data_IF_070357410834
#
_entry.id   IF_070357410834
#
_cell.length_a   1.000
_cell.length_b   1.000
_cell.length_c   1.000
_cell.angle_alpha   90.00
_cell.angle_beta   90.00
_cell.angle_gamma   90.00
#
_symmetry.space_group_name_H-M   'P 1'
#
loop_
_entity.id
_entity.type
_entity.pdbx_description
1 polymer ?
#
# COMPACT_ATOMS: atom_id res chain seq x y z
N UNK A 1 -14.50 5.41 13.05
CA UNK A 1 -13.49 4.74 12.90
C UNK A 1 -12.52 4.69 11.50
N UNK A 2 -11.85 4.87 11.33
CA UNK A 2 -10.82 4.43 9.88
C UNK A 2 -10.58 2.68 9.93
N UNK A 3 -10.80 2.59 8.41
CA UNK A 3 -10.37 0.88 8.52
C UNK A 3 -9.25 0.78 7.49
N UNK A 4 -8.50 0.22 7.89
CA UNK A 4 -6.93 0.02 6.62
C UNK A 4 -7.13 -1.40 6.23
N UNK A 5 -7.30 -1.57 4.99
CA UNK A 5 -7.72 -2.91 4.27
C UNK A 5 -6.87 -2.89 3.01
N UNK A 6 -5.84 -3.10 3.24
CA UNK A 6 -5.20 -3.70 4.23
C UNK A 6 -3.19 -3.11 4.00
N UNK A 7 -2.17 -2.22 5.26
CA UNK A 7 -1.17 -2.59 4.81
C UNK A 7 -0.37 -3.76 4.88
N UNK A 8 -0.51 -5.00 5.04
CA UNK A 8 0.13 -6.20 5.36
C UNK A 8 -0.29 -7.17 4.34
N UNK A 9 -1.35 -6.88 3.05
CA UNK A 9 -1.89 -7.75 2.55
C UNK A 9 -2.55 -7.21 1.56
N UNK A 10 -2.52 -7.65 0.37
CA UNK A 10 -3.85 -7.25 -1.10
C UNK A 10 -5.37 -7.71 -0.84
N UNK A 11 -6.23 -7.24 0.24
CA UNK A 11 -6.99 -7.42 0.37
C UNK A 11 -8.13 -7.11 -0.92
N UNK A 12 -7.65 -6.15 -2.05
CA UNK A 12 -8.47 -5.95 -2.86
C UNK A 12 -7.95 -7.40 -4.36
N UNK A 13 -6.97 -7.58 -4.36
CA UNK A 13 -6.38 -8.62 -4.96
C UNK A 13 -7.18 -10.18 -4.65
N UNK A 14 -7.00 -10.35 -3.63
CA UNK A 14 -7.05 -11.85 -3.21
C UNK A 14 -7.88 -12.31 -2.14
N UNK A 15 -8.61 -11.21 -1.24
CA UNK A 15 -9.68 -11.36 -0.41
C UNK A 15 -10.81 -10.54 -0.13
N UNK A 16 -11.14 -10.28 -1.27
CA UNK A 16 -12.44 -9.66 -1.80
C UNK A 16 -13.24 -9.69 -1.46
N UNK A 17 -13.99 -11.62 -1.44
CA UNK A 17 -15.11 -11.86 -1.18
C UNK A 17 -15.09 -12.11 0.61
N UNK A 18 -14.07 -12.33 1.09
CA UNK A 18 -14.23 -12.40 2.70
C UNK A 18 -14.38 -11.03 3.55
N UNK A 19 -14.00 -9.98 2.85
CA UNK A 19 -13.85 -8.72 3.24
C UNK A 19 -15.46 -8.21 2.65
N UNK A 20 -16.39 -8.93 2.16
CA UNK A 20 -17.79 -8.33 1.53
C UNK A 20 -18.44 -8.96 2.57
N UNK A 21 -18.12 -10.61 2.50
CA UNK A 21 -18.59 -10.85 4.01
C UNK A 21 -18.87 -10.44 5.53
N UNK A 22 -17.22 -10.24 5.21
CA UNK A 22 -17.02 -9.54 6.81
C UNK A 22 -18.12 -7.60 6.74
N UNK A 23 -18.37 -7.25 5.59
CA UNK A 23 -18.89 -6.02 5.76
C UNK A 23 -20.19 -6.04 5.60
N UNK A 24 -21.14 -7.47 4.81
CA UNK A 24 -22.40 -7.80 5.41
C UNK A 24 -22.73 -7.92 6.53
N UNK A 25 -21.95 -8.84 7.49
CA UNK A 25 -22.21 -9.43 9.15
C UNK A 25 -21.95 -7.86 10.20
N UNK A 26 -20.87 -6.84 9.52
CA UNK A 26 -20.95 -5.50 10.18
C UNK A 26 -19.55 -5.81 11.12
N UNK A 27 -19.18 -6.42 11.02
CA UNK A 27 -17.31 -6.91 12.04
C UNK A 27 -16.98 -7.94 10.97
N UNK A 28 -15.31 -7.70 12.01
CA UNK A 28 -14.57 -8.59 11.99
C UNK A 28 -13.74 -8.43 13.04
N UNK A 29 -12.56 -9.23 13.35
CA UNK A 29 -11.65 -9.87 14.48
C UNK A 29 -10.12 -9.11 13.63
N UNK A 30 -9.69 -8.19 14.77
CA UNK A 30 -8.37 -7.92 14.38
C UNK A 30 -7.73 -8.86 15.38
N UNK A 31 -6.80 -9.35 14.83
CA UNK A 31 -5.67 -10.18 15.94
C UNK A 31 -4.49 -9.32 15.76
N UNK A 32 -3.79 -8.87 17.05
CA UNK A 32 -2.55 -8.92 17.73
C UNK A 32 -1.15 -9.27 16.28
N UNK A 33 -0.60 -8.88 15.98
CA UNK A 33 0.83 -10.17 15.42
C UNK A 33 1.54 -9.92 16.21
N UNK A 34 1.72 -9.34 17.28
CA UNK A 34 2.87 -9.72 17.98
C UNK A 34 2.12 -11.01 19.60
N UNK A 35 0.90 -10.73 19.69
CA UNK A 35 -0.15 -11.56 20.45
C UNK A 35 -0.99 -12.14 20.11
N UNK A 36 -0.95 -13.42 18.98
CA UNK A 36 -2.19 -14.05 18.54
C UNK A 36 -3.52 -14.11 19.54
N UNK A 37 -3.56 -14.53 21.01
CA UNK A 37 -4.33 -14.24 21.86
C UNK A 37 -5.17 -13.54 22.10
N UNK A 38 -4.63 -12.15 21.82
CA UNK A 38 -5.27 -10.79 21.98
C UNK A 38 -6.09 -10.62 20.75
N UNK A 39 -7.47 -10.75 20.77
CA UNK A 39 -7.87 -10.79 19.35
C UNK A 39 -9.43 -9.02 19.82
N UNK A 40 -9.27 -8.54 19.02
CA UNK A 40 -10.24 -7.09 19.12
C UNK A 40 -11.51 -7.37 17.81
N UNK A 41 -12.59 -7.14 18.20
CA UNK A 41 -13.54 -7.15 17.30
C UNK A 41 -13.68 -5.74 17.23
N UNK A 42 -13.94 -5.37 15.99
CA UNK A 42 -13.96 -4.27 15.23
C UNK A 42 -15.25 -4.00 14.51
N UNK A 43 -16.03 -2.96 14.46
CA UNK A 43 -17.13 -2.30 13.97
C UNK A 43 -16.56 -2.34 12.22
N UNK A 44 -17.85 -2.79 11.81
CA UNK A 44 -17.80 -2.67 10.49
C UNK A 44 -19.71 -1.50 9.87
N UNK A 45 -19.56 -1.51 10.72
CA UNK A 45 -21.49 -1.14 10.41
C UNK A 45 -21.12 0.29 9.84
N UNK A 46 -22.02 0.61 9.16
CA UNK A 46 -21.88 2.25 8.18
C UNK A 46 -21.69 3.23 9.31
N UNK A 47 -22.39 3.49 10.29
CA UNK A 47 -22.44 4.34 10.98
C UNK A 47 -20.92 4.51 12.12
N UNK A 48 -20.38 3.18 11.97
CA UNK A 48 -18.94 3.14 13.06
C UNK A 48 -17.81 3.60 12.06
N UNK A 49 -18.03 3.40 10.83
CA UNK A 49 -16.85 3.59 9.99
C UNK A 49 -16.47 4.53 9.32
N UNK A 50 -15.78 5.73 9.56
CA UNK A 50 -15.83 7.14 8.82
C UNK A 50 -15.01 6.65 7.75
N UNK A 51 -14.26 6.17 7.50
CA UNK A 51 -13.93 5.85 5.73
C UNK A 51 -12.78 4.59 6.08
N UNK A 52 -12.67 4.00 4.46
CA UNK A 52 -12.09 2.93 4.32
C UNK A 52 -10.86 2.85 3.24
N UNK A 53 -9.43 2.72 3.93
CA UNK A 53 -8.74 3.11 3.02
C UNK A 53 -7.71 1.91 2.22
N UNK A 54 -7.88 1.46 1.15
CA UNK A 54 -7.70 0.12 0.81
C UNK A 54 -6.06 0.27 0.03
N UNK A 55 -5.13 -0.90 0.36
CA UNK A 55 -3.82 -0.88 -0.17
C UNK A 55 -3.81 -1.91 -1.82
N UNK A 56 -2.95 -1.93 -2.72
CA UNK A 56 -3.43 -2.65 -3.61
C UNK A 56 -2.42 -2.86 -4.81
N UNK A 57 -1.75 -3.66 -5.41
CA UNK A 57 -1.53 -3.55 -6.98
C UNK A 57 -2.15 -4.22 -8.00
N UNK A 58 -3.79 -4.14 -7.94
CA UNK A 58 -4.77 -5.01 -8.26
C UNK A 58 -5.80 -5.36 -8.20
N UNK A 59 -6.56 -3.85 -8.10
CA UNK A 59 -8.16 -3.81 -7.85
C UNK A 59 -8.79 -4.85 -8.69
N UNK A 60 -8.32 -5.32 -9.68
CA UNK A 60 -9.08 -5.78 -10.42
C UNK A 60 -10.57 -6.41 -10.29
N UNK A 61 -10.26 -8.06 -9.73
CA UNK A 61 -11.16 -8.75 -8.77
C UNK A 61 -11.78 -8.38 -7.61
N UNK A 62 -11.75 -7.10 -7.00
CA UNK A 62 -12.09 -6.01 -6.41
C UNK A 62 -13.59 -5.18 -6.62
N UNK A 63 -13.64 -4.82 -8.09
CA UNK A 63 -13.91 -3.41 -8.61
C UNK A 63 -16.05 -3.76 -8.59
N UNK A 64 -15.93 -4.88 -8.88
CA UNK A 64 -17.37 -5.68 -9.07
C UNK A 64 -17.98 -5.47 -7.69
N UNK A 65 -17.15 -5.13 -6.56
CA UNK A 65 -17.91 -4.96 -4.96
C UNK A 65 -18.22 -3.50 -4.72
N UNK A 66 -17.52 -2.69 -5.53
CA UNK A 66 -17.78 -0.91 -5.23
C UNK A 66 -19.26 -0.48 -5.26
N UNK A 67 -20.08 -1.29 -6.56
CA UNK A 67 -21.09 -0.33 -6.18
C UNK A 67 -21.93 -1.13 -4.96
N UNK A 68 -21.92 -2.29 -4.42
CA UNK A 68 -22.57 -2.74 -3.31
C UNK A 68 -21.76 -1.77 -2.13
N UNK A 69 -20.68 -1.47 -1.91
CA UNK A 69 -19.94 -0.75 -0.47
C UNK A 69 -20.79 0.68 -0.71
N UNK A 70 -21.00 1.42 -2.07
CA UNK A 70 -21.74 2.62 -2.36
C UNK A 70 -22.80 2.57 -1.93
N UNK A 71 -23.93 1.74 -2.04
CA UNK A 71 -25.16 1.32 -1.65
C UNK A 71 -25.48 1.11 -0.14
N UNK A 72 -24.02 0.77 0.50
CA UNK A 72 -24.21 0.05 2.19
C UNK A 72 -23.81 2.10 2.73
N UNK A 73 -22.92 2.74 1.59
CA UNK A 73 -23.12 4.31 2.24
C UNK A 73 -21.57 4.43 3.09
N UNK A 74 -20.89 3.50 2.59
CA UNK A 74 -19.34 3.12 2.84
C UNK A 74 -18.40 4.11 2.19
N UNK A 75 -17.55 5.10 2.69
CA UNK A 75 -16.48 5.82 1.98
C UNK A 75 -15.46 5.11 1.77
N UNK A 76 -14.59 5.57 0.95
CA UNK A 76 -13.24 4.98 0.06
C UNK A 76 -12.45 5.47 -0.18
N UNK A 77 -10.89 5.30 -0.62
CA UNK A 77 -10.12 5.63 -1.70
C UNK A 77 -9.11 4.78 -1.72
N UNK A 78 -8.35 4.89 -2.31
CA UNK A 78 -7.69 3.53 -2.93
C UNK A 78 -5.87 4.23 -2.86
N UNK A 79 -5.14 3.23 -1.95
CA UNK A 79 -3.46 3.64 -2.22
C UNK A 79 -2.96 2.58 -3.14
N UNK A 80 -2.71 3.05 -4.50
CA UNK A 80 -2.71 1.80 -5.78
C UNK A 80 -1.16 2.25 -6.04
N UNK A 81 -0.87 0.91 -5.87
CA UNK A 81 1.17 1.10 -6.04
C UNK A 81 1.24 0.26 -7.30
N UNK A 82 1.62 1.11 -8.22
CA UNK A 82 2.12 0.82 -9.73
C UNK A 82 3.88 1.40 -9.83
N UNK A 83 4.35 -0.09 -9.43
CA UNK A 83 5.83 -0.39 -10.22
C UNK A 83 6.00 -1.06 -11.13
N UNK A 84 6.96 -0.62 -11.94
CA UNK A 84 7.34 -1.66 -12.95
C UNK A 84 8.54 -2.60 -12.59
N UNK A 85 8.87 -3.07 -11.78
CA UNK A 85 9.97 -4.15 -11.21
C UNK A 85 10.21 -5.04 -12.11
N UNK A 86 11.16 -5.28 -12.69
CA UNK A 86 11.80 -6.97 -13.41
C UNK A 86 10.94 -8.06 -12.27
N UNK A 87 10.65 -8.98 -12.99
CA UNK A 87 9.87 -10.61 -12.12
C UNK A 87 10.48 -10.95 -11.51
N UNK A 88 12.51 -10.69 -11.07
CA UNK A 88 13.06 -10.98 -10.25
C UNK A 88 12.85 -10.61 -8.57
N UNK A 89 12.15 -9.29 -8.70
CA UNK A 89 11.49 -8.69 -7.61
C UNK A 89 9.97 -8.29 -7.45
N UNK A 90 9.07 -8.44 -8.50
CA UNK A 90 7.27 -9.05 -8.35
C UNK A 90 7.13 -10.17 -9.10
N UNK A 91 7.46 -11.55 -8.79
CA UNK A 91 7.56 -12.49 -9.43
C UNK A 91 6.32 -13.03 -9.97
N UNK A 92 5.07 -12.61 -9.10
CA UNK A 92 3.62 -12.69 -9.47
C UNK A 92 2.51 -11.68 -9.61
N UNK A 93 3.45 -9.90 -9.51
CA UNK A 93 2.60 -9.00 -9.92
C UNK A 93 1.98 -8.89 -11.28
N UNK A 94 0.97 -8.98 -10.99
CA UNK A 94 0.00 -8.70 -12.92
C UNK A 94 1.14 -7.81 -14.14
N UNK A 95 1.15 -7.81 -15.32
CA UNK A 95 2.02 -6.88 -16.23
C UNK A 95 1.67 -5.33 -15.71
N UNK A 96 2.47 -4.61 -15.74
CA UNK A 96 2.05 -3.07 -15.73
C UNK A 96 0.90 -2.70 -16.68
N UNK A 97 1.15 -2.86 -17.62
CA UNK A 97 -0.08 -2.23 -18.31
C UNK A 97 -1.13 -2.73 -18.25
N UNK A 98 -1.13 -4.22 -18.07
CA UNK A 98 -3.13 -4.47 -17.21
C UNK A 98 -3.36 -3.52 -16.01
N UNK A 99 -2.44 -3.17 -15.20
CA UNK A 99 -2.42 -2.38 -14.06
C UNK A 99 -2.63 -1.24 -14.07
N UNK A 100 -2.12 -0.48 -15.34
CA UNK A 100 -2.41 0.84 -15.57
C UNK A 100 -4.01 1.02 -16.52
N UNK A 101 -4.44 0.28 -16.49
CA UNK A 101 -5.66 -0.21 -17.46
C UNK A 101 -7.28 0.28 -16.67
N UNK A 102 -6.27 -1.09 -14.80
CA UNK A 102 -7.49 -1.17 -13.85
C UNK A 102 -7.25 0.26 -12.99
N UNK A 103 -6.17 1.17 -13.32
CA UNK A 103 -6.11 2.53 -12.58
C UNK A 103 -6.79 3.44 -13.26
N UNK A 104 -6.60 3.16 -14.49
CA UNK A 104 -7.76 4.28 -15.37
C UNK A 104 -8.69 3.78 -15.37
N UNK A 105 -9.43 2.89 -15.11
CA UNK A 105 -11.31 2.61 -15.03
C UNK A 105 -11.05 2.85 -13.71
N UNK A 106 -10.52 2.60 -12.80
CA UNK A 106 -10.90 2.41 -10.84
C UNK A 106 -11.10 4.25 -11.13
N UNK A 107 -9.73 4.56 -11.54
CA UNK A 107 -10.15 6.26 -11.22
C UNK A 107 -11.32 7.18 -11.97
N UNK A 108 -11.59 6.91 -12.95
CA UNK A 108 -12.88 6.94 -13.92
C UNK A 108 -14.09 7.25 -13.07
N UNK A 109 -14.38 5.91 -12.29
CA UNK A 109 -15.09 5.74 -11.32
C UNK A 109 -15.36 6.14 -10.08
N UNK A 110 -13.93 6.72 -9.90
CA UNK A 110 -14.06 7.31 -8.26
C UNK A 110 -13.55 8.93 -8.38
N UNK A 111 -13.51 9.81 -9.25
CA UNK A 111 -12.40 10.64 -9.84
C UNK A 111 -10.82 10.16 -9.21
N UNK A 112 -10.06 11.40 -9.77
CA UNK A 112 -8.62 11.15 -9.41
C UNK A 112 -8.27 11.30 -8.50
N UNK A 113 -8.74 12.16 -7.05
CA UNK A 113 -8.96 12.33 -5.66
C UNK A 113 -8.77 11.00 -4.98
N UNK A 114 -9.52 9.84 -5.63
CA UNK A 114 -9.81 9.07 -4.67
C UNK A 114 -9.12 7.75 -4.68
N UNK A 115 -8.12 7.64 -6.15
CA UNK A 115 -7.10 6.96 -6.67
C UNK A 115 -5.98 7.15 -6.67
N UNK A 116 -4.88 7.18 -5.11
CA UNK A 116 -3.28 7.80 -5.03
C UNK A 116 -2.51 6.43 -5.28
N UNK A 117 -1.50 7.15 -6.47
CA UNK A 117 -0.35 6.27 -6.96
C UNK A 117 0.32 6.06 -6.11
N UNK A 118 1.27 5.27 -5.86
CA UNK A 118 2.35 4.91 -5.41
C UNK A 118 3.23 3.97 -6.05
N UNK A 119 4.42 4.86 -5.83
CA UNK A 119 5.67 4.07 -6.61
C UNK A 119 6.61 3.89 -5.10
N UNK A 120 6.12 2.80 -4.62
CA UNK A 120 6.56 2.70 -3.39
C UNK A 120 7.01 1.05 -3.08
N UNK A 121 8.12 0.49 -2.73
CA UNK A 121 9.39 1.34 -2.01
C UNK A 121 9.92 1.34 -3.57
N UNK A 122 10.75 2.87 -3.73
CA UNK A 122 11.79 2.75 -4.08
C UNK A 122 13.53 1.91 -3.88
N UNK A 123 13.44 1.03 -4.95
CA UNK A 123 14.27 -0.05 -4.49
C UNK A 123 15.74 0.13 -5.92
N UNK A 124 16.53 0.80 -5.15
CA UNK A 124 18.01 1.07 -6.55
C UNK A 124 18.69 -0.37 -6.41
N UNK A 125 19.04 -0.37 -7.80
CA UNK A 125 19.95 -1.67 -7.70
C UNK A 125 20.63 -2.07 -9.23
N UNK A 126 21.42 -2.44 -9.22
CA UNK A 126 22.42 -2.80 -10.17
C UNK A 126 21.49 -2.96 -11.51
N UNK A 127 20.44 -3.53 -11.50
CA UNK A 127 19.09 -3.44 -12.58
C UNK A 127 18.14 -2.61 -12.19
N UNK A 128 18.16 -1.92 -11.58
CA UNK A 128 17.27 -0.81 -11.10
C UNK A 128 18.16 0.24 -10.95
N UNK A 129 18.88 0.77 -11.63
CA UNK A 129 19.03 2.29 -11.08
C UNK A 129 18.35 3.70 -11.61
N UNK A 130 19.01 4.44 -10.89
CA UNK A 130 18.02 5.79 -11.08
C UNK A 130 17.62 6.16 -12.17
N UNK A 131 18.11 6.01 -12.93
CA UNK A 131 17.71 6.54 -14.71
C UNK A 131 16.52 5.33 -15.28
N UNK A 132 16.02 4.14 -14.42
CA UNK A 132 15.07 3.32 -14.58
C UNK A 132 14.22 3.82 -13.77
N UNK A 133 14.62 4.23 -12.75
CA UNK A 133 13.57 4.84 -11.77
C UNK A 133 12.88 5.74 -12.14
N UNK A 134 13.48 7.11 -13.20
CA UNK A 134 13.06 8.27 -13.73
C UNK A 134 12.64 7.69 -14.98
N UNK A 135 12.73 6.92 -15.58
CA UNK A 135 12.02 6.13 -16.89
C UNK A 135 10.56 5.89 -16.49
N UNK A 136 10.47 5.08 -15.18
CA UNK A 136 9.64 4.34 -15.24
C UNK A 136 8.69 5.29 -14.74
N UNK A 137 8.60 6.30 -13.53
CA UNK A 137 8.08 7.82 -13.34
C UNK A 137 7.40 8.08 -13.86
N UNK A 138 8.43 8.57 -15.44
CA UNK A 138 8.21 9.57 -16.48
C UNK A 138 6.76 8.89 -17.50
N UNK A 139 7.15 7.56 -17.39
CA UNK A 139 6.53 6.85 -18.29
C UNK A 139 5.02 6.48 -17.80
N UNK A 140 4.76 6.25 -16.58
CA UNK A 140 3.90 6.29 -15.84
C UNK A 140 2.75 7.11 -15.56
N UNK A 141 3.44 8.20 -15.10
CA UNK A 141 3.08 9.59 -14.56
C UNK A 141 2.80 10.16 -16.00
N UNK A 142 2.79 9.81 -17.18
CA UNK A 142 2.12 10.50 -18.76
C UNK A 142 1.04 9.64 -18.91
N UNK A 143 1.23 8.42 -18.53
CA UNK A 143 -0.11 7.25 -18.41
C UNK A 143 -1.16 7.75 -17.67
N UNK A 144 -0.86 7.93 -16.31
CA UNK A 144 -2.02 8.12 -15.28
C UNK A 144 -2.30 10.09 -15.07
N UNK A 145 -1.64 10.88 -16.07
CA UNK A 145 -2.28 12.00 -15.94
C UNK A 145 -4.01 12.57 -16.03
N UNK A 146 -4.65 13.00 -15.06
CA UNK A 146 -5.63 13.22 -15.39
C UNK A 146 -5.85 12.14 -14.34
N UNK A 147 -5.97 10.77 -13.78
CA UNK A 147 -6.41 9.60 -13.36
C UNK A 147 -6.14 9.83 -11.99
N UNK A 148 -4.74 10.40 -11.43
CA UNK A 148 -4.48 10.66 -9.99
C UNK A 148 -4.13 12.39 -9.73
N UNK A 149 -4.20 12.72 -8.66
CA UNK A 149 -3.40 14.23 -8.77
C UNK A 149 -2.46 13.83 -7.13
N UNK A 150 -1.70 12.75 -6.97
CA UNK A 150 -0.96 12.47 -5.90
C UNK A 150 0.04 11.40 -5.96
N UNK A 151 1.03 11.51 -6.20
CA UNK A 151 2.27 10.28 -6.19
C UNK A 151 3.12 10.05 -4.62
N UNK A 152 2.75 9.25 -3.82
CA UNK A 152 3.12 8.74 -2.63
C UNK A 152 4.28 7.89 -3.05
N UNK A 153 6.16 8.06 -2.81
CA UNK A 153 7.07 7.78 -2.93
C UNK A 153 7.65 6.88 -1.54
N UNK A 154 8.45 5.88 -1.20
CA UNK A 154 9.39 5.89 0.09
C UNK A 154 10.64 5.56 -0.86
N UNK A 155 11.85 5.33 -0.06
CA UNK A 155 12.68 4.01 -0.07
C UNK A 155 12.93 2.83 0.67
N UNK A 156 13.73 1.74 -0.17
CA UNK A 156 13.42 0.60 -0.01
C UNK A 156 14.17 0.82 2.05
N UNK A 157 13.45 -0.08 2.71
CA UNK A 157 14.17 0.07 4.18
C UNK A 157 15.16 -1.32 4.25
N UNK A 158 16.15 -1.14 4.37
CA UNK A 158 17.14 -2.39 4.64
C UNK A 158 17.29 -3.04 6.04
N UNK A 159 16.16 -3.18 7.09
CA UNK A 159 15.94 -4.09 7.94
C UNK A 159 15.61 -5.39 8.04
N UNK A 160 15.83 -5.72 9.32
CA UNK A 160 15.75 -7.64 9.24
C UNK A 160 15.55 -8.31 8.91
N UNK A 161 14.30 -9.09 8.32
CA UNK A 161 14.02 -10.11 7.55
C UNK A 161 14.40 -9.92 5.68
N UNK A 162 14.16 -8.22 5.45
CA UNK A 162 14.54 -7.69 4.01
C UNK A 162 15.56 -8.08 3.84
N UNK A 163 16.78 -7.65 4.55
CA UNK A 163 18.20 -7.81 4.33
C UNK A 163 18.64 -9.21 3.70
N UNK A 164 18.08 -10.02 4.36
CA UNK A 164 18.36 -11.28 4.65
C UNK A 164 18.26 -11.79 2.94
N UNK A 165 16.66 -11.39 2.58
CA UNK A 165 16.33 -11.71 1.22
C UNK A 165 17.35 -10.83 0.24
N UNK A 166 17.56 -9.89 0.29
CA UNK A 166 18.23 -8.99 -0.58
C UNK A 166 20.06 -9.77 -0.92
N UNK A 167 20.29 -9.88 0.42
CA UNK A 167 21.80 -10.92 0.22
C UNK A 167 21.57 -12.25 -0.42
N UNK A 168 20.29 -12.75 -0.23
CA UNK A 168 20.51 -14.28 -1.06
C UNK A 168 20.48 -13.58 -3.01
N UNK A 169 19.18 -13.03 -3.04
CA UNK A 169 19.28 -11.90 -4.40
C UNK A 169 20.59 -11.73 -5.04
N UNK A 170 21.43 -10.76 -4.39
CA UNK A 170 22.72 -10.52 -4.71
C UNK A 170 23.48 -11.91 -4.87
N UNK A 171 23.48 -12.84 -4.39
CA UNK A 171 24.57 -14.12 -4.61
C UNK A 171 23.60 -15.27 -5.68
N UNK A 172 22.56 -15.20 -5.50
CA UNK A 172 21.86 -15.96 -6.79
C UNK A 172 21.68 -15.24 -8.23
N UNK A 173 22.01 -14.11 -7.87
CA UNK A 173 21.93 -13.26 -9.42
C UNK A 173 22.78 -11.78 -10.03
N UNK A 174 23.66 -11.92 -8.82
CA UNK A 174 24.89 -11.09 -9.03
C UNK A 174 24.20 -9.83 -9.22
N UNK A 175 23.06 -9.35 -8.07
CA UNK A 175 22.74 -7.97 -8.06
C UNK A 175 23.54 -7.56 -7.18
N UNK A 176 23.35 -6.12 -6.98
CA UNK A 176 23.56 -5.37 -6.02
C UNK A 176 22.33 -3.88 -5.35
N UNK A 177 22.25 -3.97 -4.41
CA UNK A 177 21.57 -3.05 -3.78
C UNK A 177 21.79 -1.65 -3.00
N UNK A 178 21.18 -0.52 -3.30
CA UNK A 178 22.09 0.96 -3.03
C UNK A 178 20.40 1.26 -2.01
N UNK A 179 21.17 1.57 -0.58
CA UNK A 179 20.66 2.13 0.65
C UNK A 179 20.69 3.62 -0.22
N UNK A 180 19.87 4.17 -1.03
CA UNK A 180 19.65 5.46 -1.82
C UNK A 180 19.36 6.76 -0.76
N UNK A 181 18.85 6.73 0.51
CA UNK A 181 18.94 7.65 1.92
C UNK A 181 20.16 7.62 2.67
N UNK A 182 21.56 6.88 2.42
CA UNK A 182 22.72 6.53 3.17
C UNK A 182 22.79 8.38 2.30
N UNK A 183 23.78 9.03 3.30
CA UNK A 183 24.63 9.82 3.13
C UNK A 183 25.57 9.69 2.39
N UNK A 184 26.04 8.75 2.12
CA UNK A 184 27.34 8.18 0.98
C UNK A 184 26.39 8.93 -0.68
N UNK A 185 25.49 8.34 -0.39
CA UNK A 185 25.10 8.80 -2.06
C UNK A 185 23.82 10.13 -1.78
N UNK A 186 24.70 11.05 -1.46
CA UNK A 186 23.70 12.11 -1.85
C UNK A 186 23.62 12.75 -3.04
N UNK A 187 24.67 12.53 -3.61
CA UNK A 187 24.44 13.20 -5.23
C UNK A 187 23.58 12.67 -5.94
N UNK A 188 23.79 10.93 -5.44
CA UNK A 188 22.44 10.26 -6.34
C UNK A 188 21.12 10.46 -5.88
N UNK A 189 21.03 10.75 -4.63
CA UNK A 189 19.82 11.05 -3.97
C UNK A 189 19.10 12.57 -4.57
N UNK A 190 20.12 13.23 -4.89
CA UNK A 190 19.71 14.62 -5.49
C UNK A 190 19.52 14.93 -6.43
N UNK A 191 19.91 13.85 -7.71
CA UNK A 191 19.55 13.25 -9.08
C UNK A 191 18.75 12.63 -9.01
N UNK A 192 17.76 12.13 -8.29
CA UNK A 192 16.24 10.96 -8.03
C UNK A 192 15.81 12.14 -7.84
N UNK A 193 15.68 13.19 -6.73
CA UNK A 193 14.91 13.72 -6.21
C UNK A 193 14.39 14.76 -7.44
N UNK A 194 15.73 15.34 -7.47
CA UNK A 194 15.39 16.21 -8.51
C UNK A 194 15.17 16.11 -10.12
N UNK A 195 15.00 15.18 -10.56
CA UNK A 195 14.15 14.27 -11.65
C UNK A 195 12.65 13.55 -11.17
N UNK A 196 12.10 13.24 -10.03
CA UNK A 196 10.89 13.25 -9.45
C UNK A 196 10.29 14.60 -9.65
N UNK A 197 11.05 15.65 -8.99
CA UNK A 197 10.11 17.05 -9.02
C UNK A 197 9.87 17.27 -10.66
N UNK A 198 10.33 17.40 -11.33
CA UNK A 198 10.48 17.61 -12.94
C UNK A 198 9.14 17.19 -12.91
N UNK A 199 9.09 15.92 -13.18
CA UNK A 199 8.43 15.52 -13.45
C UNK A 199 6.78 15.08 -13.46
N UNK A 200 7.09 15.72 -11.56
CA UNK A 200 5.49 15.78 -11.03
C UNK A 200 5.26 17.32 -11.47
N UNK A 201 6.06 18.01 -11.19
CA UNK A 201 5.40 19.42 -12.04
C UNK A 201 5.11 19.31 -13.54
N UNK A 202 5.47 18.73 -14.44
CA UNK A 202 4.93 18.40 -15.77
C UNK A 202 3.45 17.87 -16.02
N UNK A 203 3.47 16.72 -14.59
CA UNK A 203 1.98 15.60 -15.02
C UNK A 203 1.37 16.27 -13.67
N UNK A 204 1.54 17.71 -12.86
CA UNK A 204 0.75 18.04 -11.82
C UNK A 204 0.61 17.38 -10.75
N UNK A 205 1.53 16.42 -9.96
CA UNK A 205 1.70 15.80 -9.13
C UNK A 205 1.70 16.32 -8.00
N UNK A 206 0.89 16.27 -7.04
CA UNK A 206 1.47 16.22 -5.71
C UNK A 206 2.51 15.34 -5.11
N UNK A 207 3.72 15.48 -4.32
CA UNK A 207 4.50 14.57 -4.72
C UNK A 207 5.07 14.18 -2.81
N UNK A 208 4.23 13.27 -2.39
CA UNK A 208 4.53 12.93 -0.76
C UNK A 208 5.62 12.07 -0.60
N UNK A 209 5.89 12.09 0.49
CA UNK A 209 7.22 10.77 0.88
C UNK A 209 6.47 10.38 1.97
N UNK A 210 6.59 9.10 1.93
CA UNK A 210 5.87 8.33 3.11
C UNK A 210 6.70 7.66 4.64
N UNK A 211 6.87 7.99 5.21
CA UNK A 211 7.34 7.88 7.00
C UNK A 211 8.86 7.95 7.16
N UNK A 212 9.34 8.82 5.76
CA UNK A 212 10.56 9.31 5.49
C UNK A 212 11.23 9.89 6.47
N UNK A 213 12.44 9.58 7.04
CA UNK A 213 13.27 10.69 7.95
C UNK A 213 13.96 12.40 7.48
N UNK A 214 14.37 11.77 5.71
CA UNK A 214 15.17 13.01 5.12
C UNK A 214 14.12 14.19 4.87
N UNK A 215 14.31 15.31 5.05
CA UNK A 215 13.29 16.55 4.72
C UNK A 215 13.45 16.96 3.30
N UNK A 216 12.39 16.43 1.98
CA UNK A 216 12.93 16.26 1.22
C UNK A 216 11.76 17.81 0.24
N UNK A 217 11.60 18.00 1.20
CA UNK A 217 10.72 19.85 0.83
C UNK A 217 11.13 20.55 0.11
N UNK A 218 12.52 20.85 -0.10
CA UNK A 218 13.54 21.80 -1.37
C UNK A 218 13.18 20.96 -2.70
N UNK A 219 12.69 20.16 -3.09
CA UNK A 219 12.87 19.13 -4.06
C UNK A 219 11.03 19.43 -4.52
N UNK A 220 10.12 20.05 -3.84
CA UNK A 220 8.46 20.24 -3.36
C UNK A 220 7.81 18.24 -3.23
N UNK A 221 8.68 18.25 -2.38
CA UNK A 221 8.22 16.99 -2.07
C UNK A 221 7.79 16.58 -0.35
N UNK A 222 6.61 16.67 0.05
CA UNK A 222 5.76 16.75 1.17
C UNK A 222 6.03 15.90 2.03
N UNK A 223 5.98 15.83 3.31
CA UNK A 223 5.90 14.54 4.33
C UNK A 223 4.56 14.28 4.07
N UNK A 224 4.38 12.68 3.58
CA UNK A 224 2.82 12.33 3.70
C UNK A 224 2.20 11.76 4.59
N UNK A 225 0.50 11.28 4.50
CA UNK A 225 0.51 10.24 5.18
C UNK A 225 -0.47 9.13 4.19
N UNK A 226 -0.43 7.91 4.09
CA UNK A 226 -1.29 6.95 3.65
C UNK A 226 -2.76 7.23 3.34
N UNK A 227 -2.99 7.54 5.29
CA UNK A 227 -4.24 7.28 6.19
C UNK A 227 -4.09 9.02 6.46
N UNK A 228 -4.57 9.67 5.42
CA UNK A 228 -4.23 11.31 5.23
C UNK A 228 -5.87 12.09 5.60
N UNK A 229 -5.30 12.47 7.55
CA UNK A 229 -6.43 13.52 7.71
C UNK A 229 -7.41 14.58 7.21
N UNK A 230 -6.39 15.48 6.43
CA UNK A 230 -6.92 15.92 5.65
C UNK A 230 -7.22 15.78 4.03
N UNK A 231 -6.74 15.14 3.63
CA UNK A 231 -7.09 14.06 2.63
C UNK A 231 -9.10 13.50 3.07
N UNK A 232 -9.16 13.07 4.09
CA UNK A 232 -10.51 13.00 4.06
C UNK A 232 -11.48 13.35 4.67
N UNK A 233 -10.64 14.66 5.05
CA UNK A 233 -11.91 15.87 5.38
C UNK A 233 -11.94 16.41 3.59
N UNK A 234 -10.47 16.56 3.06
CA UNK A 234 -11.25 17.16 1.31
C UNK A 234 -12.37 16.24 0.79
N UNK A 235 -12.35 14.58 0.36
CA UNK A 235 -13.10 14.02 -0.13
C UNK A 235 -14.40 13.50 0.90
N UNK A 236 -14.32 14.00 2.03
CA UNK A 236 -15.66 13.17 2.96
C UNK A 236 -16.10 14.49 3.59
N UNK A 237 -15.57 15.40 3.87
CA UNK A 237 -16.44 16.26 4.81
C UNK A 237 -15.79 16.01 6.22
N UNK A 238 -14.94 14.86 6.33
CA UNK A 238 -14.67 14.13 8.00
C UNK A 238 -13.70 15.16 8.14
N UNK A 239 -14.29 15.12 9.21
CA UNK A 239 -13.40 16.03 11.14
C UNK A 239 -13.06 14.91 11.56
N UNK A 240 -11.49 14.14 11.12
CA UNK A 240 -10.47 12.84 11.57
C UNK A 240 -10.41 13.54 13.15
N UNK A 241 -11.50 12.66 14.44
CA UNK A 241 -10.70 13.39 15.45
C UNK A 241 -9.38 12.54 16.20
N UNK A 242 -9.42 11.33 15.13
CA UNK A 242 -8.42 10.64 15.54
C UNK A 242 -6.53 11.64 15.20
N UNK A 243 -6.03 11.39 16.42
CA UNK A 243 -4.32 12.32 16.25
C UNK A 243 -3.64 10.94 15.20
N UNK A 244 -2.18 11.29 15.52
CA UNK A 244 -1.65 10.13 14.70
C UNK A 244 -1.51 9.00 15.49
N UNK A 245 -1.26 7.66 14.36
CA UNK A 245 -1.43 6.56 14.52
C UNK A 245 -0.19 6.24 15.56
N UNK A 246 -0.23 5.80 17.25
CA UNK A 246 0.72 5.79 18.16
C UNK A 246 1.16 4.65 17.72
N UNK A 247 0.86 3.00 16.73
CA UNK A 247 1.37 2.25 16.47
C UNK A 247 2.05 2.25 15.56
N UNK A 248 2.24 3.33 14.81
CA UNK A 248 3.41 3.77 13.28
C UNK A 248 4.63 4.35 13.45
N UNK A 249 5.72 4.18 13.04
CA UNK A 249 6.65 4.79 12.99
C UNK A 249 6.91 6.30 13.52
N UNK A 250 7.84 6.85 14.14
CA UNK A 250 7.33 8.17 14.24
C UNK A 250 7.54 9.33 13.79
N UNK A 251 7.67 8.75 12.37
CA UNK A 251 8.19 10.08 11.13
C UNK A 251 6.78 9.47 9.96
N UNK A 252 5.80 8.79 10.84
CA UNK A 252 4.57 8.06 10.39
C UNK A 252 3.16 9.52 10.60
N UNK A 253 2.86 10.00 9.43
CA UNK A 253 2.02 10.75 9.51
C UNK A 253 0.56 10.36 9.49
N UNK A 254 0.38 8.65 9.61
CA UNK A 254 -1.21 8.30 9.14
C UNK A 254 -1.84 8.57 10.77
N UNK A 255 -2.95 8.99 10.27
CA UNK A 255 -4.09 8.84 11.16
C UNK A 255 -4.45 7.32 11.77
N UNK A 256 -5.11 7.54 13.21
CA UNK A 256 -5.44 6.15 14.05
C UNK A 256 -6.25 5.04 12.89
N UNK A 257 -6.12 4.06 12.70
CA UNK A 257 -7.20 3.18 11.88
C UNK A 257 -7.19 1.63 12.74
N UNK A 258 -7.85 0.68 12.34
CA UNK A 258 -7.74 -0.61 12.46
C UNK A 258 -7.75 -1.16 11.05
N UNK A 259 -6.26 -2.23 11.28
CA UNK A 259 -5.56 -3.01 10.15
C UNK A 259 -6.62 -3.90 10.22
N UNK A 260 -7.19 -4.55 9.09
CA UNK A 260 -7.38 -5.79 8.99
C UNK A 260 -6.55 -6.82 8.44
N UNK A 261 -5.69 -6.29 7.89
CA UNK A 261 -4.37 -7.40 7.35
C UNK A 261 -3.81 -8.57 8.36
N UNK A 262 -3.34 -9.36 7.57
CA UNK A 262 -2.95 -10.44 8.73
C UNK A 262 -1.23 -10.89 7.58
N UNK A 263 0.16 -11.05 7.90
CA UNK A 263 1.36 -11.06 7.84
C UNK A 263 1.13 -12.33 6.76
N UNK A 264 2.35 -12.96 5.96
CA UNK A 264 1.93 -14.24 5.35
C UNK A 264 0.66 -14.51 4.24
N UNK A 265 0.33 -13.51 4.36
CA UNK A 265 -1.17 -14.03 3.04
C UNK A 265 -1.51 -13.15 1.71
N UNK A 266 -0.08 -11.78 1.39
CA UNK A 266 0.22 -11.50 0.34
C UNK A 266 0.47 -12.40 -0.48
N UNK A 267 0.12 -12.97 -1.77
CA UNK A 267 0.73 -14.18 -2.59
C UNK A 267 1.37 -13.49 -3.80
N UNK A 268 1.92 -11.89 -4.11
CA UNK A 268 2.58 -11.47 -4.89
C UNK A 268 4.07 -11.98 -4.73
N UNK A 269 4.75 -12.26 -3.62
CA UNK A 269 5.64 -12.87 -3.47
C UNK A 269 7.07 -11.75 -3.05
N UNK A 270 6.61 -10.47 -3.30
CA UNK A 270 7.62 -9.09 -4.01
C UNK A 270 9.01 -9.55 -2.94
N UNK A 271 10.46 -9.36 -3.14
CA UNK A 271 11.20 -9.91 -2.46
C UNK A 271 11.73 -8.68 -1.06
N UNK A 272 11.32 -7.11 -1.62
CA UNK A 272 11.71 -6.03 -0.65
C UNK A 272 10.25 -6.27 0.57
N UNK A 273 9.23 -7.15 0.24
CA UNK A 273 8.35 -7.23 1.16
C UNK A 273 8.34 -7.50 2.66
N UNK A 274 7.95 -6.62 3.37
CA UNK A 274 8.10 -7.23 5.07
C UNK A 274 6.88 -7.55 5.56
N UNK A 275 6.03 -7.66 4.74
CA UNK A 275 4.87 -8.23 5.27
C UNK A 275 4.72 -10.22 5.35
N UNK A 276 5.35 -10.21 3.83
CA UNK A 276 5.55 -11.63 3.79
C UNK A 276 6.57 -12.16 3.94
N UNK A 277 6.87 -13.73 4.42
CA UNK A 277 8.07 -14.36 4.90
C UNK A 277 8.87 -15.16 4.00
N UNK A 278 8.25 -15.96 3.45
CA UNK A 278 8.24 -16.84 2.37
C UNK A 278 7.54 -17.43 1.72
N UNK A 279 7.17 -17.82 0.69
CA UNK A 279 6.50 -18.39 0.13
C UNK A 279 5.26 -19.48 0.77
N UNK A 280 6.50 -20.76 1.36
CA UNK A 280 5.88 -21.29 2.23
C UNK A 280 5.01 -20.95 3.41
N UNK A 281 5.63 -20.00 4.39
CA UNK A 281 4.41 -19.29 5.29
C UNK A 281 3.45 -18.61 4.52
N UNK A 282 3.29 -17.90 3.59
CA UNK A 282 2.41 -17.99 2.94
C UNK A 282 1.30 -18.74 2.33
N UNK A 283 1.30 -20.17 2.32
CA UNK A 283 0.74 -21.27 1.59
C UNK A 283 0.09 -21.92 3.32
N UNK A 284 1.06 -21.89 4.39
CA UNK A 284 0.66 -22.10 5.93
C UNK A 284 -0.35 -21.71 6.26
N UNK A 285 -0.32 -20.16 5.98
CA UNK A 285 -1.06 -19.18 6.49
C UNK A 285 -2.43 -19.39 5.57
N UNK A 286 -2.56 -19.73 4.28
CA UNK A 286 -4.25 -19.61 3.66
C UNK A 286 -4.36 -20.75 3.77
N UNK A 287 -3.29 -22.22 4.24
CA UNK A 287 -4.27 -22.79 4.94
C UNK A 287 -5.21 -22.78 5.90
N UNK A 288 -5.28 -21.67 6.64
CA UNK A 288 -6.08 -20.99 7.98
C UNK A 288 -7.08 -19.90 7.23
N UNK A 289 -7.08 -19.83 5.88
CA UNK A 289 -7.41 -18.65 5.75
C UNK A 289 -9.41 -19.58 5.68
N UNK A 290 -10.19 -19.46 5.92
CA UNK A 290 -11.78 -19.16 6.02
C UNK A 290 -12.72 -17.92 5.63
N UNK A 291 -13.47 -18.35 4.66
CA UNK A 291 -14.06 -17.38 4.52
C UNK A 291 -15.19 -16.75 4.84
N UNK A 292 -15.09 -17.71 6.20
CA UNK A 292 -16.93 -17.56 7.24
C UNK A 292 -16.91 -16.92 8.75
N UNK A 293 -14.44 -17.00 8.98
CA UNK A 293 -14.05 -16.18 9.46
C UNK A 293 -14.40 -15.03 9.89
N UNK A 294 -14.40 -14.56 11.23
CA UNK A 294 -14.44 -13.26 11.68
C UNK A 294 -13.10 -12.55 11.41
N UNK A 295 -12.10 -13.78 11.34
CA UNK A 295 -10.83 -13.18 11.17
C UNK A 295 -10.37 -13.54 9.77
N UNK A 296 -9.26 -12.84 8.77
CA UNK A 296 -8.69 -13.34 7.80
C UNK A 296 -8.04 -14.43 7.73
N UNK A 297 -6.82 -15.12 9.02
CA UNK A 297 -7.29 -16.55 9.40
C UNK A 297 -7.56 -16.68 10.54
N UNK A 298 -7.27 -18.26 10.58
CA UNK A 298 -7.61 -19.08 11.75
C UNK A 298 -9.32 -18.93 12.14
N UNK A 299 -10.12 -20.07 12.70
CA UNK A 299 -11.31 -20.04 12.93
C UNK A 299 -11.84 -19.56 14.42
N UNK A 300 -12.60 -18.79 14.29
CA UNK A 300 -13.58 -18.03 15.36
C UNK A 300 -14.80 -18.28 15.40
N UNK A 301 -15.18 -19.08 16.09
CA UNK A 301 -17.30 -19.53 16.13
C UNK A 301 -17.54 -18.23 17.09
N UNK A 302 -18.57 -17.70 16.84
CA UNK A 302 -19.49 -16.38 17.61
C UNK A 302 -19.88 -16.96 18.63
N UNK A 303 -19.54 -18.10 20.13
CA UNK A 303 -19.37 -18.50 20.84
C UNK A 303 -18.35 -19.05 21.34
N UNK A 304 -17.49 -18.52 22.28
CA UNK A 304 -16.96 -18.47 23.40
C UNK A 304 -16.06 -17.16 23.68
#
# INVERSE_FOLDING_TARGET
MIISASRRTDIPAFFGEWFMTRIREGYFYRMNPFNRNQVTEVSLKPEDVDAIVFWTKNPKPFVKYLDELDRRGYRYYFQYTLNDYPSVFEPNVPKLSSRIDSFKQLSERLGPQRVIWRYDPIMVSSITPIEYHLDKIQAISNELKGYSSRLIISFLDFYGKVRNRLKALESEHQLSFTDIADPEYAAELDQLLVGIRNISIHNQLEVLSCAEKLNLEQYNIGHGACIDSRLLFELFNLETIQGKDKNQRAECLCAGSADMGVYNTCRYNCTYCYAVQSEKAVSNALEHHFIDSPSLIDRYNHHN
#
